data_IF_079553037520
#
_entry.id   IF_079553037520
#
_cell.length_a   1.000
_cell.length_b   1.000
_cell.length_c   1.000
_cell.angle_alpha   90.00
_cell.angle_beta   90.00
_cell.angle_gamma   90.00
#
_symmetry.space_group_name_H-M   'P 1'
#
loop_
_entity.id
_entity.type
_entity.pdbx_description
1 polymer ?
#
# COMPACT_ATOMS: atom_id res chain seq x y z
N UNK A 1 21.70 6.66 0.44
CA UNK A 1 21.45 5.30 -0.40
C UNK A 1 21.80 6.05 -1.76
N UNK A 2 21.05 7.38 -2.27
CA UNK A 2 20.81 7.74 -3.40
C UNK A 2 22.17 8.96 -3.90
N UNK A 3 22.42 9.15 -2.77
CA UNK A 3 23.91 10.01 -2.96
C UNK A 3 23.52 11.22 -3.61
N UNK A 4 22.40 12.12 -3.63
CA UNK A 4 21.93 13.19 -4.41
C UNK A 4 20.95 14.00 -3.51
N UNK A 5 20.52 15.22 -3.44
CA UNK A 5 19.70 15.69 -2.57
C UNK A 5 18.44 15.31 -3.94
N UNK A 6 17.75 15.08 -2.75
CA UNK A 6 15.94 14.71 -3.83
C UNK A 6 15.00 15.92 -3.05
N UNK A 7 14.03 16.24 -4.61
CA UNK A 7 13.59 17.64 -4.12
C UNK A 7 12.11 16.93 -3.35
N UNK A 8 11.86 17.58 -2.34
CA UNK A 8 10.67 16.77 -2.07
C UNK A 8 10.45 15.73 -1.78
N UNK A 9 12.17 15.23 -0.97
CA UNK A 9 12.07 13.88 -0.66
C UNK A 9 10.88 13.49 0.20
N UNK A 10 10.39 12.17 0.01
CA UNK A 10 9.60 11.68 1.05
C UNK A 10 10.38 10.69 1.67
N UNK A 11 11.09 9.41 0.97
CA UNK A 11 11.62 8.18 1.24
C UNK A 11 12.67 7.69 0.58
N UNK A 12 13.44 7.15 0.66
CA UNK A 12 14.03 5.86 0.24
C UNK A 12 13.38 4.70 -0.17
N UNK A 13 12.67 3.98 -1.32
CA UNK A 13 11.65 2.89 -1.03
C UNK A 13 12.41 1.39 -1.80
N UNK A 14 13.16 1.03 -0.92
CA UNK A 14 14.10 -0.34 -1.66
C UNK A 14 13.36 -1.59 -2.44
N UNK A 15 11.74 -1.42 -2.80
CA UNK A 15 10.75 -2.27 -3.35
C UNK A 15 11.00 -1.95 -4.88
N UNK A 16 11.40 -0.44 -5.19
CA UNK A 16 11.53 0.64 -6.56
C UNK A 16 13.37 0.62 -6.70
N UNK A 17 13.81 0.42 -5.61
CA UNK A 17 15.18 0.58 -5.39
C UNK A 17 15.58 2.07 -6.27
N UNK A 18 15.35 2.73 -5.47
CA UNK A 18 14.86 4.58 -5.85
C UNK A 18 14.33 5.60 -4.43
N UNK A 19 14.98 6.61 -5.13
CA UNK A 19 14.29 8.12 -3.74
C UNK A 19 12.96 7.97 -4.51
N UNK A 20 11.66 8.09 -3.42
CA UNK A 20 10.22 8.80 -3.79
C UNK A 20 10.42 9.96 -3.37
N UNK A 21 10.05 11.32 -4.00
CA UNK A 21 9.99 12.45 -3.70
C UNK A 21 9.34 13.22 -5.28
N UNK A 22 9.72 14.66 -5.20
CA UNK A 22 8.83 15.29 -6.28
C UNK A 22 8.39 14.75 -7.71
N UNK A 23 9.64 14.39 -8.00
CA UNK A 23 9.26 13.85 -9.59
C UNK A 23 8.26 12.22 -9.44
N UNK A 24 8.49 11.61 -8.76
CA UNK A 24 7.62 10.82 -8.72
C UNK A 24 6.79 9.92 -7.69
N UNK A 25 6.67 10.73 -6.82
CA UNK A 25 5.64 10.77 -5.82
C UNK A 25 3.89 10.38 -6.32
N UNK A 26 3.80 10.82 -7.40
CA UNK A 26 2.40 10.56 -8.01
C UNK A 26 2.42 9.01 -8.74
N UNK A 27 3.73 8.72 -9.32
CA UNK A 27 3.63 7.28 -9.62
C UNK A 27 3.58 6.66 -9.02
N UNK A 28 4.16 6.96 -7.62
CA UNK A 28 4.41 6.06 -6.81
C UNK A 28 3.31 5.34 -5.89
N UNK A 29 2.22 6.42 -5.75
CA UNK A 29 0.94 6.64 -5.47
C UNK A 29 -0.18 5.58 -5.78
N UNK A 30 0.20 5.95 -7.24
CA UNK A 30 -0.27 5.09 -8.43
C UNK A 30 0.17 3.53 -8.67
N UNK A 31 1.33 3.49 -8.33
CA UNK A 31 1.84 2.20 -8.28
C UNK A 31 1.62 1.46 -7.22
N UNK A 32 1.20 1.65 -5.73
CA UNK A 32 0.63 1.00 -5.00
C UNK A 32 -0.77 1.28 -5.21
N UNK A 33 -1.82 1.67 -5.52
CA UNK A 33 -3.16 1.61 -5.62
C UNK A 33 -3.38 0.42 -7.18
N UNK A 34 -2.82 0.74 -8.11
CA UNK A 34 -2.73 -0.62 -9.15
C UNK A 34 -2.21 -1.97 -8.72
N UNK A 35 -1.25 -1.99 -7.76
CA UNK A 35 -0.86 -3.14 -7.13
C UNK A 35 -2.12 -3.71 -5.90
N UNK A 36 -2.75 -2.67 -5.17
CA UNK A 36 -3.41 -3.51 -4.36
C UNK A 36 -4.43 -3.79 -5.26
N UNK A 37 -5.34 -3.31 -6.47
CA UNK A 37 -6.45 -3.66 -7.58
C UNK A 37 -5.81 -4.63 -7.86
N UNK A 38 -4.18 -5.40 -8.34
CA UNK A 38 -3.62 -6.39 -8.69
C UNK A 38 -4.01 -7.84 -7.81
N UNK A 39 -4.22 -7.43 -6.63
CA UNK A 39 -3.81 -8.22 -5.10
C UNK A 39 -5.74 -8.93 -5.22
N UNK A 40 -6.39 -7.56 -5.03
CA UNK A 40 -7.59 -8.06 -4.55
C UNK A 40 -8.31 -8.75 -5.96
N UNK A 41 -7.94 -8.50 -7.08
CA UNK A 41 -7.97 -8.99 -8.31
C UNK A 41 -7.90 -10.58 -8.19
N UNK A 42 -6.81 -11.00 -7.63
CA UNK A 42 -5.63 -12.47 -7.69
C UNK A 42 -7.39 -13.33 -6.36
N UNK A 43 -7.22 -12.31 -5.64
CA UNK A 43 -7.91 -12.70 -4.22
C UNK A 43 -9.42 -13.03 -4.56
N UNK A 44 -10.04 -12.34 -5.19
CA UNK A 44 -11.54 -12.67 -5.75
C UNK A 44 -11.64 -13.77 -6.35
N UNK A 45 -10.83 -13.51 -7.85
CA UNK A 45 -11.25 -14.80 -8.56
C UNK A 45 -10.43 -16.23 -8.49
N UNK A 46 -9.51 -16.23 -7.49
CA UNK A 46 -8.89 -17.10 -6.99
C UNK A 46 -9.81 -17.75 -6.09
N UNK A 47 -10.49 -16.98 -4.89
CA UNK A 47 -11.21 -18.04 -4.18
C UNK A 47 -12.05 -19.30 -4.17
N UNK A 48 -12.84 -19.46 -5.36
CA UNK A 48 -13.44 -20.80 -5.92
C UNK A 48 -12.25 -21.78 -5.38
N UNK A 49 -11.42 -21.64 -6.43
CA UNK A 49 -9.97 -22.20 -6.31
C UNK A 49 -9.34 -22.90 -5.46
N UNK A 50 -8.98 -21.64 -4.54
CA UNK A 50 -8.72 -21.82 -3.43
C UNK A 50 -9.10 -22.62 -1.94
N UNK A 51 -10.75 -22.98 -2.22
CA UNK A 51 -11.15 -23.67 -1.28
C UNK A 51 -11.73 -24.93 -1.68
N UNK A 52 -11.50 -25.27 -3.17
CA UNK A 52 -11.50 -26.70 -3.57
C UNK A 52 -9.99 -27.23 -3.16
N UNK A 53 -9.14 -26.07 -2.99
CA UNK A 53 -7.46 -26.74 -3.14
C UNK A 53 -7.30 -27.59 -0.95
N UNK A 54 -8.03 -26.34 -0.64
CA UNK A 54 -7.63 -26.06 0.86
C UNK A 54 -8.89 -27.23 1.87
N UNK A 55 -9.68 -27.20 1.17
CA UNK A 55 -10.93 -28.05 1.88
C UNK A 55 -12.27 -28.82 0.62
N UNK A 56 -10.94 -30.34 -0.06
CA UNK A 56 -11.94 -30.80 -0.82
C UNK A 56 -12.21 -31.97 -0.30
N UNK A 57 -13.75 -31.01 -0.80
CA UNK A 57 -15.06 -31.95 -0.36
C UNK A 57 -15.29 -33.32 -0.91
N UNK A 58 -15.48 -34.04 -0.31
CA UNK A 58 -15.73 -35.70 -0.93
C UNK A 58 -16.95 -35.49 -1.40
N UNK A 59 -17.94 -34.93 -1.88
CA UNK A 59 -18.73 -34.50 -2.92
C UNK A 59 -18.68 -34.21 -4.28
N UNK A 60 -18.33 -35.22 -4.50
CA UNK A 60 -17.58 -35.75 -6.37
C UNK A 60 -18.90 -35.19 -7.04
N UNK A 61 -18.31 -33.53 -7.65
CA UNK A 61 -19.34 -33.51 -8.51
C UNK A 61 -19.11 -33.80 -9.83
N UNK A 62 -19.94 -34.64 -10.25
CA UNK A 62 -19.64 -35.29 -11.64
C UNK A 62 -19.88 -34.12 -12.87
N UNK A 63 -18.49 -34.10 -13.46
CA UNK A 63 -18.10 -33.38 -14.23
C UNK A 63 -16.96 -32.28 -14.20
N UNK A 64 -16.34 -32.28 -12.57
CA UNK A 64 -15.35 -31.18 -12.13
C UNK A 64 -14.26 -31.61 -13.63
N UNK A 65 -13.63 -30.60 -14.31
CA UNK A 65 -12.25 -30.75 -14.69
C UNK A 65 -11.28 -30.88 -13.83
N UNK A 66 -9.88 -31.83 -14.14
CA UNK A 66 -9.13 -32.20 -13.79
C UNK A 66 -8.85 -32.25 -12.17
N UNK A 67 -8.82 -33.08 -11.28
CA UNK A 67 -8.11 -32.70 -9.75
C UNK A 67 -6.91 -32.30 -9.85
N UNK A 68 -6.88 -30.87 -9.18
CA UNK A 68 -5.75 -29.80 -8.35
C UNK A 68 -4.52 -31.06 -8.26
N UNK A 69 -3.41 -31.09 -9.33
CA UNK A 69 -2.09 -32.22 -8.40
C UNK A 69 -1.92 -31.22 -7.17
N UNK A 70 -1.12 -32.11 -6.37
CA UNK A 70 -0.92 -30.97 -4.92
C UNK A 70 0.26 -30.40 -5.16
N UNK A 71 0.92 -30.35 -6.08
CA UNK A 71 1.66 -28.76 -6.81
C UNK A 71 0.92 -27.45 -7.18
N UNK A 72 -0.33 -27.75 -7.56
CA UNK A 72 -1.32 -26.71 -8.25
C UNK A 72 -1.65 -26.46 -6.85
N UNK A 73 -2.33 -27.36 -5.84
CA UNK A 73 -2.74 -26.82 -4.94
C UNK A 73 -2.09 -25.80 -4.35
N UNK A 74 -0.74 -26.17 -4.04
CA UNK A 74 0.00 -25.27 -3.18
C UNK A 74 0.62 -24.36 -3.96
N UNK A 75 0.62 -24.01 -5.28
CA UNK A 75 0.51 -22.47 -5.66
C UNK A 75 -0.15 -22.13 -5.70
N UNK A 76 -1.94 -22.37 -5.65
CA UNK A 76 -2.70 -21.75 -5.36
C UNK A 76 -3.08 -20.78 -3.77
N UNK A 77 -2.62 -22.43 -3.31
CA UNK A 77 -2.67 -21.64 -1.99
C UNK A 77 -1.82 -20.70 -1.13
N UNK A 78 -0.52 -20.66 -1.69
CA UNK A 78 0.33 -19.90 -1.42
C UNK A 78 0.65 -18.24 -2.24
N UNK A 79 -0.27 -18.28 -3.51
CA UNK A 79 0.05 -17.15 -4.41
C UNK A 79 -1.52 -16.64 -3.85
N UNK A 80 -2.45 -17.10 -3.45
CA UNK A 80 -3.72 -16.44 -2.99
C UNK A 80 -3.43 -16.13 -1.48
N UNK A 81 -3.10 -16.72 -0.74
CA UNK A 81 -1.88 -16.29 0.70
C UNK A 81 -1.37 -14.60 0.64
N UNK A 82 -0.25 -15.15 -0.41
CA UNK A 82 0.41 -13.55 -0.44
C UNK A 82 0.00 -12.76 -1.06
N UNK A 83 -1.12 -12.79 -1.93
CA UNK A 83 -1.41 -12.04 -2.97
C UNK A 83 -2.90 -10.87 -1.38
N UNK A 84 -3.55 -11.65 -0.59
CA UNK A 84 -3.89 -10.89 0.91
C UNK A 84 -3.21 -10.83 1.54
N UNK A 85 -1.82 -11.06 1.82
CA UNK A 85 -0.92 -10.60 3.06
C UNK A 85 -1.01 -8.94 1.81
N UNK A 86 -0.17 -8.93 1.24
CA UNK A 86 0.36 -7.57 0.48
C UNK A 86 -0.55 -7.03 -0.02
N UNK A 87 -1.96 -7.32 0.26
CA UNK A 87 -3.39 -6.67 0.04
C UNK A 87 -3.57 -5.59 1.09
N UNK A 88 -3.48 -6.05 2.18
CA UNK A 88 -3.81 -5.87 4.00
C UNK A 88 -2.59 -4.75 4.44
N UNK A 89 -1.11 -5.27 3.59
CA UNK A 89 0.24 -4.04 3.87
C UNK A 89 0.31 -3.04 3.08
N UNK A 90 -0.27 -3.32 1.77
CA UNK A 90 -0.60 -1.75 0.88
C UNK A 90 -1.91 -1.11 1.55
N UNK A 91 -3.22 -1.76 1.97
CA UNK A 91 -4.08 -0.88 2.25
C UNK A 91 -3.67 0.34 3.58
N UNK A 92 -2.73 -0.38 4.44
CA UNK A 92 -2.30 0.02 5.38
C UNK A 92 -1.12 1.27 4.99
N UNK A 93 -0.13 1.19 4.09
CA UNK A 93 0.83 2.26 3.71
C UNK A 93 0.05 3.18 2.81
N UNK A 94 -0.23 2.86 1.79
CA UNK A 94 -1.89 3.76 0.96
C UNK A 94 -2.23 4.16 1.89
N UNK A 95 -3.64 4.02 2.85
CA UNK A 95 -3.87 4.50 3.66
C UNK A 95 -3.11 5.80 4.38
N UNK A 96 -1.88 5.45 4.62
CA UNK A 96 -1.17 6.25 5.28
C UNK A 96 -0.63 7.49 4.25
N UNK A 97 -0.30 6.92 2.82
CA UNK A 97 0.01 7.99 1.87
C UNK A 97 -0.66 8.91 1.53
N UNK A 98 -2.65 7.97 1.67
CA UNK A 98 -3.59 9.53 1.29
C UNK A 98 -3.70 10.20 2.62
N UNK A 99 -3.49 10.04 3.41
CA UNK A 99 -3.57 10.92 4.50
C UNK A 99 -2.38 12.04 4.31
N UNK A 100 -1.53 11.85 3.92
CA UNK A 100 0.19 12.47 3.75
C UNK A 100 -0.01 13.57 2.60
N UNK A 101 -0.87 13.09 1.51
CA UNK A 101 -1.72 13.49 0.57
C UNK A 101 -2.55 14.81 0.81
N UNK A 102 -3.49 14.52 1.39
CA UNK A 102 -4.34 15.39 2.21
C UNK A 102 -4.41 16.38 2.72
N UNK A 103 -2.75 16.05 3.66
CA UNK A 103 -2.41 17.12 4.86
C UNK A 103 -0.78 17.94 4.37
N UNK A 104 -1.04 17.59 2.86
CA UNK A 104 0.47 18.12 1.82
C UNK A 104 1.46 18.25 3.04
N UNK A 105 1.84 16.90 3.40
CA UNK A 105 3.14 16.89 4.06
C UNK A 105 3.85 14.97 3.53
N UNK A 106 5.14 15.46 3.52
CA UNK A 106 5.88 14.19 3.19
C UNK A 106 5.96 13.18 4.53
N UNK A 107 6.50 11.83 4.06
CA UNK A 107 6.93 11.00 5.54
C UNK A 107 7.87 11.90 6.28
N UNK A 108 8.96 11.98 6.04
CA UNK A 108 10.24 13.50 6.64
C UNK A 108 9.48 14.13 7.21
N UNK A 109 8.27 14.93 6.90
CA UNK A 109 7.33 16.23 7.45
C UNK A 109 6.29 15.65 8.53
N UNK A 110 6.25 14.78 7.97
CA UNK A 110 5.19 13.74 9.41
C UNK A 110 5.88 13.91 10.71
N UNK A 111 6.94 13.43 10.46
CA UNK A 111 7.83 13.19 11.69
C UNK A 111 8.44 14.19 12.60
N UNK A 112 8.78 15.23 11.36
CA UNK A 112 9.28 16.46 11.94
C UNK A 112 7.88 17.63 12.47
N UNK A 113 6.99 17.16 12.06
CA UNK A 113 5.17 17.70 12.32
C UNK A 113 4.82 17.43 13.67
N UNK A 114 5.21 15.96 13.93
CA UNK A 114 4.93 14.95 15.04
C UNK A 114 5.74 15.94 16.97
N UNK A 115 7.10 16.48 15.92
CA UNK A 115 7.84 17.09 16.93
C UNK A 115 6.98 18.45 17.66
N UNK A 116 6.92 19.20 16.10
CA UNK A 116 6.65 20.07 16.09
C UNK A 116 5.27 20.67 17.13
N UNK A 117 4.57 19.80 17.05
CA UNK A 117 2.62 20.03 17.37
C UNK A 117 3.23 19.37 19.03
N UNK A 118 4.26 18.74 19.32
CA UNK A 118 4.76 18.61 21.25
C UNK A 118 5.07 20.04 21.34
N UNK A 119 5.75 20.69 20.87
CA UNK A 119 6.77 21.75 21.04
C UNK A 119 5.34 23.21 21.34
N UNK A 120 4.81 22.96 20.08
CA UNK A 120 3.35 23.91 20.32
C UNK A 120 2.67 23.77 21.80
N UNK A 121 2.27 22.58 21.46
CA UNK A 121 1.61 22.12 22.81
C UNK A 121 2.11 22.97 24.17
N UNK A 122 3.38 22.51 24.18
CA UNK A 122 4.17 23.09 25.37
C UNK A 122 4.17 24.33 25.52
N UNK A 123 3.96 25.67 24.63
CA UNK A 123 3.96 27.25 24.29
C UNK A 123 2.14 27.89 24.78
N UNK A 124 1.24 26.22 24.60
CA UNK A 124 0.11 26.66 23.91
C UNK A 124 -0.46 27.46 23.18
N UNK A 125 0.38 27.02 22.05
CA UNK A 125 0.01 27.61 20.85
C UNK A 125 -0.31 25.92 20.02
N UNK A 126 -1.41 26.43 18.51
CA UNK A 126 -1.97 25.22 18.17
C UNK A 126 -0.78 25.41 17.12
N UNK A 127 -0.23 23.95 17.00
CA UNK A 127 0.90 23.83 15.42
C UNK A 127 -0.56 23.77 14.29
N UNK A 128 0.30 24.55 13.24
CA UNK A 128 -0.25 24.64 11.71
C UNK A 128 0.47 24.09 11.11
N UNK A 129 0.24 23.08 9.67
CA UNK A 129 1.47 22.74 8.68
C UNK A 129 0.98 23.75 7.66
N UNK A 130 2.17 24.89 7.60
CA UNK A 130 2.73 25.68 6.59
C UNK A 130 2.32 25.47 5.21
N UNK A 131 2.34 23.73 4.78
CA UNK A 131 1.86 24.18 3.51
C UNK A 131 0.39 23.04 3.45
N UNK A 132 0.19 23.27 4.62
CA UNK A 132 -1.37 22.49 4.24
C UNK A 132 -2.32 23.71 3.63
N UNK A 133 -2.85 23.67 2.59
CA UNK A 133 -3.95 24.31 1.25
C UNK A 133 -4.96 23.51 1.36
N UNK A 134 -5.63 22.88 2.71
CA UNK A 134 -6.70 22.31 1.98
C UNK A 134 -6.78 21.00 1.40
N UNK A 135 -7.73 20.00 2.10
CA UNK A 135 -7.58 18.64 1.14
C UNK A 135 -7.61 18.32 -0.60
N UNK A 136 -8.73 19.36 -0.77
CA UNK A 136 -8.57 19.63 -2.63
C UNK A 136 -7.50 20.33 -3.22
N UNK A 137 -6.84 21.03 -2.90
CA UNK A 137 -6.10 21.95 -3.07
C UNK A 137 -4.56 21.18 -3.11
N UNK A 138 -4.53 20.46 -1.77
CA UNK A 138 -3.43 19.61 -1.32
C UNK A 138 -3.14 18.46 -2.26
N UNK A 139 -4.16 17.92 -2.82
CA UNK A 139 -4.58 16.69 -4.05
C UNK A 139 -4.05 17.09 -5.61
N UNK A 140 -4.51 18.23 -5.41
CA UNK A 140 -3.78 19.22 -6.52
C UNK A 140 -2.42 19.75 -7.32
N UNK A 141 -1.64 19.49 -5.96
CA UNK A 141 -0.33 19.67 -5.89
C UNK A 141 0.40 18.13 -6.69
#
# INVERSE_FOLDING_TARGET
VCKRCVLKMDHHCPWINNCVGWNNYRYFCLFMLFLAMSCLYVVIISYPIFMQAMFPNGRRRQGSPRHLGFWDAQCVALSWLMSLCILLALCLLGGFHVYLVLTNQTTIEFHSNFGNKDLAKRRGEVYRNPYDLGRLRNFQQ
#
